data_IF_398813952209
#
_entry.id   IF_398813952209
#
_cell.length_a   1.000
_cell.length_b   1.000
_cell.length_c   1.000
_cell.angle_alpha   90.00
_cell.angle_beta   90.00
_cell.angle_gamma   90.00
#
_symmetry.space_group_name_H-M   'P 1'
#
loop_
_entity.id
_entity.type
_entity.pdbx_description
1 polymer ?
#
# COMPACT_ATOMS: atom_id res chain seq x y z
N UNK A 1 -7.56 -0.33 -13.30
CA UNK A 1 -8.31 -1.26 -12.20
C UNK A 1 -7.69 -0.52 -10.95
N UNK A 2 -8.33 0.60 -10.39
CA UNK A 2 -8.39 1.16 -9.23
C UNK A 2 -9.01 0.63 -8.14
N UNK A 3 -8.68 1.11 -6.39
CA UNK A 3 -9.06 1.58 -5.66
C UNK A 3 -9.90 3.07 -5.58
N UNK A 4 -11.37 3.02 -5.66
CA UNK A 4 -11.56 4.62 -6.01
C UNK A 4 -12.05 4.77 -4.81
N UNK A 5 -12.26 4.28 -3.82
CA UNK A 5 -12.68 5.07 -2.51
C UNK A 5 -12.13 4.11 -1.16
N UNK A 6 -11.51 4.90 -0.04
CA UNK A 6 -11.34 3.46 0.55
C UNK A 6 -12.05 4.13 2.40
N UNK A 7 -13.03 3.90 2.87
CA UNK A 7 -13.65 3.90 3.73
C UNK A 7 -13.13 2.92 5.56
N UNK A 8 -12.89 3.23 6.12
CA UNK A 8 -12.34 2.95 7.61
C UNK A 8 -12.62 3.52 9.06
N UNK A 9 -13.39 2.38 9.90
CA UNK A 9 -13.93 3.02 10.82
C UNK A 9 -13.05 2.10 11.97
N UNK A 10 -12.59 2.80 13.04
CA UNK A 10 -12.34 2.38 14.37
C UNK A 10 -11.59 1.54 14.24
N UNK A 11 -10.21 0.99 13.49
CA UNK A 11 -9.36 0.53 13.05
C UNK A 11 -7.76 1.48 13.41
N UNK A 12 -7.37 0.44 14.70
CA UNK A 12 -5.69 0.98 14.89
C UNK A 12 -6.61 2.49 15.39
N UNK A 13 -5.50 3.43 15.36
CA UNK A 13 -5.56 4.91 15.55
C UNK A 13 -7.15 5.76 14.78
N UNK A 14 -7.08 5.15 13.44
CA UNK A 14 -7.95 5.11 12.59
C UNK A 14 -9.66 5.26 12.84
N UNK A 15 -10.22 6.18 13.41
CA UNK A 15 -11.24 6.85 14.00
C UNK A 15 -12.30 6.50 13.08
N UNK A 16 -12.77 7.21 11.69
CA UNK A 16 -13.70 7.53 11.31
C UNK A 16 -12.47 8.47 9.90
N UNK A 17 -11.89 7.76 8.69
CA UNK A 17 -12.03 7.85 7.25
C UNK A 17 -12.24 7.56 6.66
N UNK A 18 -12.63 8.32 5.30
CA UNK A 18 -13.76 8.49 3.88
C UNK A 18 -13.05 9.42 3.06
N UNK A 19 -12.07 8.62 1.97
CA UNK A 19 -11.26 8.72 0.85
C UNK A 19 -11.33 8.37 -0.32
N UNK A 20 -11.77 9.53 -1.35
CA UNK A 20 -11.80 9.12 -3.01
C UNK A 20 -9.90 9.66 -3.13
N UNK A 21 -10.00 8.19 -4.11
CA UNK A 21 -8.43 7.75 -4.29
C UNK A 21 -8.40 7.83 -5.38
N UNK A 22 -7.24 8.55 -6.33
CA UNK A 22 -6.57 8.14 -7.48
C UNK A 22 -5.77 6.96 -8.06
N UNK A 23 -5.18 7.12 -8.97
CA UNK A 23 -3.70 6.51 -9.39
C UNK A 23 -2.64 6.65 -8.56
N UNK A 24 -2.58 7.84 -8.08
CA UNK A 24 -1.35 8.44 -7.07
C UNK A 24 -1.88 8.90 -5.71
N UNK A 25 -1.40 8.49 -4.79
CA UNK A 25 -1.99 9.10 -3.32
C UNK A 25 -1.19 9.34 -2.40
N UNK A 26 -0.55 10.85 -1.81
CA UNK A 26 0.38 10.98 -0.81
C UNK A 26 -0.10 11.27 0.26
N UNK A 27 0.42 10.31 1.31
CA UNK A 27 -0.20 10.85 2.68
C UNK A 27 0.62 11.41 3.87
N UNK A 28 0.89 12.85 3.91
CA UNK A 28 1.53 13.34 4.40
C UNK A 28 1.28 13.67 5.49
N UNK A 29 2.34 13.96 6.82
CA UNK A 29 1.89 14.31 8.52
C UNK A 29 3.07 13.93 8.87
N UNK A 30 3.07 14.40 10.66
CA UNK A 30 4.00 13.82 11.64
C UNK A 30 4.22 12.31 11.47
N UNK A 31 5.71 12.14 11.93
CA UNK A 31 5.59 10.67 12.84
C UNK A 31 4.35 10.54 13.96
N UNK A 32 3.99 9.55 13.83
CA UNK A 32 2.93 8.90 14.59
C UNK A 32 1.49 9.63 14.39
N UNK A 33 1.36 10.15 13.30
CA UNK A 33 0.10 10.53 12.96
C UNK A 33 -0.68 9.36 12.29
N UNK A 34 -0.47 8.04 12.55
CA UNK A 34 -1.63 7.29 11.55
C UNK A 34 -1.43 6.69 10.35
N UNK A 35 -0.41 7.13 9.50
CA UNK A 35 -0.46 7.51 8.30
C UNK A 35 0.19 5.77 7.99
N UNK A 36 0.89 4.88 8.61
CA UNK A 36 0.97 3.89 8.22
C UNK A 36 0.07 2.72 8.76
N UNK A 37 -1.00 3.51 9.72
CA UNK A 37 -2.43 2.56 9.92
C UNK A 37 -3.22 2.87 8.67
N UNK A 38 -3.20 3.90 7.96
CA UNK A 38 -4.03 3.82 6.98
C UNK A 38 -3.41 2.62 5.84
N UNK A 39 -1.91 2.88 5.43
CA UNK A 39 -1.72 1.65 4.49
C UNK A 39 -2.22 0.28 5.05
N UNK A 40 -1.41 0.06 6.36
CA UNK A 40 -2.23 -1.57 7.22
C UNK A 40 -3.29 -1.56 7.28
N UNK A 41 -4.35 -0.70 7.23
CA UNK A 41 -5.60 -1.39 6.90
C UNK A 41 -6.03 -1.94 5.39
N UNK A 42 -5.40 -1.82 4.39
CA UNK A 42 -5.25 -2.36 3.13
C UNK A 42 -5.00 -3.50 3.15
N UNK A 43 -3.33 -3.38 3.85
CA UNK A 43 -2.45 -4.86 3.73
C UNK A 43 -3.15 -5.89 4.65
N UNK A 44 -4.52 -5.26 5.69
CA UNK A 44 -5.26 -6.46 6.28
C UNK A 44 -6.02 -6.62 5.59
N UNK A 45 -7.05 -6.72 4.82
CA UNK A 45 -7.80 -6.68 3.79
C UNK A 45 -7.44 -8.06 2.94
N UNK A 46 -5.60 -7.62 2.38
CA UNK A 46 -5.30 -8.04 1.42
C UNK A 46 -4.40 -9.49 2.49
N UNK A 47 -4.29 -9.50 3.79
CA UNK A 47 -3.99 -10.82 4.34
C UNK A 47 -4.84 -11.66 4.64
N UNK A 48 -6.09 -10.94 5.22
CA UNK A 48 -7.51 -12.08 5.37
C UNK A 48 -7.72 -12.59 4.46
N UNK A 49 -7.76 -11.69 3.30
CA UNK A 49 -8.48 -12.42 1.83
C UNK A 49 -7.23 -13.42 1.56
N UNK A 50 -6.01 -13.51 1.47
CA UNK A 50 -4.78 -13.88 0.62
C UNK A 50 -4.77 -15.35 1.65
N UNK A 51 -4.78 -15.12 3.15
CA UNK A 51 -4.26 -15.96 4.45
C UNK A 51 -5.78 -16.34 4.50
N UNK A 52 -5.87 -15.80 5.79
CA UNK A 52 -7.02 -16.32 6.74
C UNK A 52 -7.37 -14.51 7.57
N UNK A 53 -8.56 -14.41 8.15
CA UNK A 53 -8.79 -13.42 9.33
C UNK A 53 -7.75 -13.24 10.27
N UNK A 54 -7.48 -14.75 11.04
CA UNK A 54 -7.17 -15.26 12.09
C UNK A 54 -5.68 -14.78 12.02
N UNK A 55 -4.93 -15.41 10.50
CA UNK A 55 -3.69 -14.59 10.36
C UNK A 55 -3.36 -13.04 10.51
N UNK A 56 -4.50 -12.42 9.62
CA UNK A 56 -4.51 -11.23 9.45
C UNK A 56 -4.42 -10.20 10.96
N UNK A 57 -5.41 -10.82 11.71
CA UNK A 57 -5.58 -10.49 13.10
C UNK A 57 -4.13 -10.75 13.85
N UNK A 58 -3.83 -11.68 14.15
CA UNK A 58 -2.31 -12.40 14.90
C UNK A 58 -1.46 -11.45 14.17
N UNK A 59 -0.81 -11.54 13.16
CA UNK A 59 0.32 -10.60 12.64
C UNK A 59 0.24 -9.06 13.36
N UNK A 60 -1.09 -8.75 13.82
CA UNK A 60 -0.97 -7.40 14.01
C UNK A 60 -1.29 -7.70 15.96
N UNK A 61 -1.15 -8.73 16.26
CA UNK A 61 -1.38 -8.63 18.00
C UNK A 61 -2.75 -9.21 18.62
N UNK A 62 -3.29 -9.60 17.51
CA UNK A 62 -4.79 -9.69 17.91
C UNK A 62 -6.13 -8.84 18.03
N UNK A 63 -7.21 -8.86 17.44
CA UNK A 63 -8.14 -8.37 17.14
C UNK A 63 -8.19 -6.83 18.33
N UNK A 64 -7.75 -7.04 19.61
CA UNK A 64 -7.40 -5.76 20.50
C UNK A 64 -6.55 -5.08 20.44
N UNK A 65 -5.79 -5.52 19.76
CA UNK A 65 -4.57 -4.37 18.76
C UNK A 65 -4.97 -3.91 17.73
N UNK A 66 -6.00 -4.67 17.06
CA UNK A 66 -6.43 -3.96 15.56
C UNK A 66 -7.65 -3.25 15.60
N UNK A 67 -8.94 -3.10 16.74
CA UNK A 67 -9.54 -2.48 17.13
C UNK A 67 -9.41 -1.60 17.55
N UNK A 68 -9.61 -0.02 17.58
CA UNK A 68 -9.55 1.01 17.97
C UNK A 68 -9.58 1.36 19.71
N UNK A 69 -8.63 1.77 20.37
CA UNK A 69 -8.66 2.11 22.11
C UNK A 69 -9.26 3.01 21.94
N UNK A 70 -10.40 3.69 22.37
CA UNK A 70 -10.94 5.13 23.08
C UNK A 70 -11.82 4.56 24.49
N UNK A 71 -12.25 5.24 24.67
CA UNK A 71 -13.34 5.84 26.48
C UNK A 71 -14.59 5.42 25.50
N UNK A 72 -14.85 5.27 23.98
CA UNK A 72 -16.56 5.09 23.46
C UNK A 72 -15.94 3.42 23.20
N UNK A 73 -14.88 2.30 23.63
CA UNK A 73 -15.00 1.21 23.53
C UNK A 73 -15.41 0.74 22.10
N UNK A 74 -15.01 0.79 20.84
CA UNK A 74 -15.84 0.40 20.12
C UNK A 74 -15.76 -1.35 20.24
N UNK A 75 -16.79 -1.83 20.05
CA UNK A 75 -16.42 -3.71 19.34
C UNK A 75 -15.87 -3.89 18.15
N UNK A 76 -16.32 -3.02 17.14
CA UNK A 76 -15.93 -3.57 16.16
C UNK A 76 -15.25 -2.32 15.24
N UNK A 77 -14.30 -2.99 14.19
CA UNK A 77 -14.30 -1.86 12.91
C UNK A 77 -14.36 -2.14 11.75
N UNK A 78 -14.62 -1.56 10.41
CA UNK A 78 -15.57 -1.85 9.44
C UNK A 78 -14.16 -1.42 8.64
N UNK A 79 -14.11 -1.97 7.18
CA UNK A 79 -13.16 -1.40 6.38
C UNK A 79 -14.22 -1.68 4.82
N UNK A 80 -14.34 -0.92 4.08
CA UNK A 80 -14.80 -0.60 3.12
C UNK A 80 -14.66 -0.08 1.66
N UNK A 81 -14.71 -0.75 0.23
CA UNK A 81 -13.81 -0.46 -0.48
C UNK A 81 -14.51 -0.51 -1.95
N UNK A 82 -14.57 0.54 -2.36
CA UNK A 82 -14.72 0.35 -3.59
C UNK A 82 -13.77 0.56 -5.20
N UNK A 83 -13.89 -0.38 -5.73
CA UNK A 83 -13.01 -0.77 -7.15
C UNK A 83 -13.57 -0.43 -8.10
N UNK A 84 -12.99 0.39 -8.75
CA UNK A 84 -13.10 -0.12 -10.78
C UNK A 84 -12.54 -1.00 -11.29
N UNK A 85 -12.66 -1.81 -11.81
CA UNK A 85 -12.32 -3.01 -12.26
C UNK A 85 -12.23 -2.89 -13.91
N UNK A 86 -12.06 -3.59 -14.87
CA UNK A 86 -11.50 -4.14 -16.07
C UNK A 86 -13.17 -3.65 -17.05
N UNK A 87 -13.87 -4.80 -16.13
CA UNK A 87 -15.42 -5.10 -16.89
C UNK A 87 -16.53 -5.17 -15.52
N UNK A 88 -15.88 -4.34 -14.11
CA UNK A 88 -17.10 -4.19 -12.85
C UNK A 88 -16.47 -3.11 -12.01
N UNK A 89 -17.49 -2.55 -11.70
CA UNK A 89 -17.29 -1.46 -10.19
C UNK A 89 -17.94 -2.35 -9.28
N UNK A 90 -17.13 -2.28 -8.39
CA UNK A 90 -17.82 -2.99 -6.36
C UNK A 90 -17.24 -2.22 -5.66
N UNK A 91 -18.27 -3.09 -4.73
CA UNK A 91 -18.16 -2.61 -3.41
C UNK A 91 -17.97 -3.57 -2.60
N UNK A 92 -16.96 -3.53 -1.65
CA UNK A 92 -16.62 -4.86 -0.83
C UNK A 92 -16.41 -3.96 0.64
N UNK A 93 -17.12 -4.66 1.81
CA UNK A 93 -16.75 -4.09 2.74
C UNK A 93 -16.82 -4.83 4.05
N UNK A 94 -16.47 -5.38 5.36
CA UNK A 94 -16.88 -6.54 6.22
C UNK A 94 -16.87 -5.19 7.59
N UNK A 95 -17.52 -5.90 8.63
CA UNK A 95 -17.31 -5.51 9.94
C UNK A 95 -16.93 -6.82 10.51
N UNK A 96 -15.71 -6.30 11.48
CA UNK A 96 -15.35 -7.08 12.24
C UNK A 96 -15.98 -7.09 14.00
N UNK A 97 -16.07 -7.74 14.68
CA UNK A 97 -16.32 -7.73 15.82
C UNK A 97 -15.99 -8.15 17.27
N UNK A 98 -15.38 -7.54 18.08
CA UNK A 98 -14.54 -7.93 19.23
C UNK A 98 -15.48 -9.02 20.06
N UNK A 99 -15.19 -10.65 20.38
CA UNK A 99 -15.72 -11.17 21.47
C UNK A 99 -15.24 -11.55 22.71
N UNK A 100 -15.79 -12.01 23.69
CA UNK A 100 -15.28 -12.11 24.97
C UNK A 100 -14.24 -13.06 25.07
N UNK A 101 -12.94 -12.74 25.54
CA UNK A 101 -11.63 -13.67 25.67
C UNK A 101 -10.89 -13.79 24.35
N UNK A 102 -10.77 -12.60 23.57
CA UNK A 102 -10.04 -12.29 22.64
C UNK A 102 -10.23 -12.85 21.19
N UNK A 103 -11.72 -13.51 21.19
CA UNK A 103 -12.38 -13.99 20.54
C UNK A 103 -12.78 -12.95 19.51
N UNK A 104 -13.11 -13.20 18.25
CA UNK A 104 -13.87 -12.42 17.05
C UNK A 104 -14.96 -12.97 16.07
N UNK A 105 -15.29 -12.34 15.55
CA UNK A 105 -16.40 -12.59 14.02
C UNK A 105 -16.92 -11.61 13.54
N UNK A 106 -17.17 -11.94 12.55
CA UNK A 106 -17.60 -11.16 11.13
C UNK A 106 -18.88 -11.02 11.54
N UNK A 107 -19.05 -10.01 12.10
CA UNK A 107 -20.64 -9.40 12.55
C UNK A 107 -21.23 -9.05 10.72
N UNK A 108 -20.57 -8.62 9.71
CA UNK A 108 -21.34 -8.26 8.22
C UNK A 108 -20.33 -8.23 7.43
N UNK A 109 -20.44 -8.93 6.40
CA UNK A 109 -19.72 -8.96 4.95
C UNK A 109 -20.68 -9.45 3.44
N UNK A 110 -20.49 -7.93 2.98
CA UNK A 110 -20.84 -7.57 1.73
C UNK A 110 -19.98 -7.23 0.54
N UNK A 111 -20.16 -7.78 -0.33
CA UNK A 111 -19.85 -7.43 -2.20
C UNK A 111 -20.95 -7.35 -2.93
N UNK A 112 -20.91 -6.39 -3.61
CA UNK A 112 -21.46 -6.07 -4.79
C UNK A 112 -20.86 -5.70 -5.69
N UNK A 113 -21.43 -6.13 -7.17
CA UNK A 113 -20.14 -6.20 -8.02
C UNK A 113 -21.40 -6.10 -9.33
N UNK A 114 -21.10 -4.80 -10.23
CA UNK A 114 -21.64 -4.06 -11.07
C UNK A 114 -21.37 -4.43 -12.21
N UNK A 115 -21.70 -5.21 -13.24
CA UNK A 115 -21.38 -5.02 -14.91
C UNK A 115 -21.08 -3.75 -15.18
N UNK A 116 -20.20 -3.65 -16.04
CA UNK A 116 -19.85 -2.13 -17.13
C UNK A 116 -20.58 -2.49 -18.47
N UNK A 117 -20.56 -3.65 -19.14
CA UNK A 117 -20.58 -4.05 -20.13
C UNK A 117 -21.78 -4.30 -20.54
N UNK A 118 -22.72 -4.51 -19.99
CA UNK A 118 -24.50 -4.43 -20.17
C UNK A 118 -24.95 -3.05 -19.49
N UNK A 119 -26.41 -2.90 -20.45
CA UNK A 119 -27.14 -1.56 -20.26
C UNK A 119 -27.86 -2.20 -18.82
N UNK A 120 -28.21 -3.38 -18.76
CA UNK A 120 -29.38 -3.90 -17.94
C UNK A 120 -28.15 -4.26 -16.67
N UNK A 121 -27.51 -3.80 -15.94
CA UNK A 121 -26.38 -4.42 -15.14
C UNK A 121 -27.09 -5.63 -14.28
N UNK A 122 -26.01 -6.43 -15.07
CA UNK A 122 -26.07 -7.84 -14.03
C UNK A 122 -25.44 -7.43 -12.59
N UNK A 123 -25.82 -6.86 -11.33
CA UNK A 123 -25.36 -7.27 -10.03
C UNK A 123 -25.45 -8.79 -9.66
N UNK A 124 -24.00 -8.55 -9.36
CA UNK A 124 -23.83 -9.89 -8.45
C UNK A 124 -23.38 -9.30 -7.55
N UNK A 125 -24.12 -10.18 -5.75
CA UNK A 125 -23.87 -9.80 -4.72
C UNK A 125 -24.27 -10.19 -3.69
N UNK A 126 -23.64 -10.24 -2.44
CA UNK A 126 -23.70 -11.24 -1.02
C UNK A 126 -23.85 -10.49 0.35
N UNK A 127 -25.03 -10.88 0.98
CA UNK A 127 -25.02 -10.42 2.34
C UNK A 127 -24.50 -11.15 3.49
N UNK A 128 -23.54 -11.27 4.34
CA UNK A 128 -23.51 -12.90 5.07
C UNK A 128 -23.32 -11.86 6.67
N UNK A 129 -24.65 -11.84 7.48
CA UNK A 129 -24.32 -11.71 8.77
C UNK A 129 -24.00 -12.44 9.60
N UNK A 130 -23.24 -12.83 10.51
CA UNK A 130 -22.63 -13.41 11.49
C UNK A 130 -22.57 -15.10 11.00
N UNK A 131 -21.85 -15.35 10.15
CA UNK A 131 -21.68 -16.96 9.57
C UNK A 131 -23.09 -17.14 8.84
N UNK A 132 -24.45 -16.32 8.68
CA UNK A 132 -25.82 -16.67 7.89
C UNK A 132 -25.46 -16.27 6.65
N UNK A 133 -25.52 -16.55 5.53
CA UNK A 133 -25.77 -15.68 4.25
C UNK A 133 -27.23 -15.42 4.55
N UNK A 134 -27.52 -14.12 4.07
CA UNK A 134 -28.77 -13.44 3.89
C UNK A 134 -29.25 -12.89 2.35
N UNK A 135 -28.39 -12.69 1.95
CA UNK A 135 -28.98 -12.00 0.47
C UNK A 135 -27.84 -12.74 -0.54
N UNK A 136 -27.92 -13.29 -1.82
CA UNK A 136 -26.85 -13.00 -3.05
C UNK A 136 -27.64 -13.34 -4.17
N UNK A 137 -27.21 -13.14 -5.29
CA UNK A 137 -27.54 -12.71 -6.32
C UNK A 137 -26.04 -13.07 -7.20
N UNK A 138 -25.84 -13.98 -8.45
CA UNK A 138 -26.71 -15.45 -8.26
C UNK A 138 -26.86 -16.34 -7.16
N UNK A 139 -27.81 -17.05 -7.15
CA UNK A 139 -27.64 -18.13 -6.00
C UNK A 139 -26.17 -18.66 -5.45
N UNK A 140 -26.30 -18.23 -4.30
CA UNK A 140 -24.58 -19.37 -3.40
C UNK A 140 -24.45 -19.99 -3.08
N UNK A 141 -23.77 -21.21 -3.10
CA UNK A 141 -24.29 -22.39 -2.29
C UNK A 141 -23.09 -22.81 -1.22
N UNK A 142 -21.79 -21.96 -1.40
CA UNK A 142 -20.66 -21.80 -0.58
C UNK A 142 -21.06 -21.97 1.38
N UNK A 143 -20.42 -22.69 1.77
CA UNK A 143 -20.83 -22.63 3.45
C UNK A 143 -19.97 -21.19 3.82
N UNK A 144 -20.17 -21.05 4.76
CA UNK A 144 -19.77 -19.61 5.92
C UNK A 144 -19.64 -20.09 7.27
N UNK A 145 -18.56 -19.02 7.87
CA UNK A 145 -18.26 -19.33 9.38
C UNK A 145 -18.74 -18.16 9.59
N UNK A 146 -18.76 -17.78 10.85
CA UNK A 146 -18.47 -16.25 11.41
C UNK A 146 -17.01 -15.85 11.69
N UNK A 147 -15.88 -16.66 11.24
CA UNK A 147 -14.94 -16.26 11.82
C UNK A 147 -13.99 -16.11 10.32
N UNK A 148 -14.85 -16.64 8.81
CA UNK A 148 -14.06 -16.64 8.09
C UNK A 148 -14.68 -15.66 7.11
N UNK A 149 -14.00 -14.94 6.35
CA UNK A 149 -14.53 -13.65 4.98
C UNK A 149 -14.91 -14.33 3.67
N UNK A 150 -16.51 -14.72 3.73
CA UNK A 150 -16.92 -15.13 2.82
C UNK A 150 -16.57 -14.96 1.24
N UNK A 151 -16.10 -13.71 0.91
CA UNK A 151 -15.52 -13.75 -0.30
C UNK A 151 -14.54 -14.69 -0.83
N UNK A 152 -13.47 -15.02 0.11
CA UNK A 152 -12.70 -16.19 -0.35
C UNK A 152 -13.56 -17.48 -0.54
N UNK A 153 -14.61 -17.97 -0.38
CA UNK A 153 -15.35 -19.16 -0.37
C UNK A 153 -16.25 -18.85 -1.88
N UNK A 154 -16.52 -17.78 -2.48
CA UNK A 154 -16.75 -17.30 -3.15
C UNK A 154 -16.03 -16.69 -4.45
N UNK A 155 -14.34 -16.98 -4.35
CA UNK A 155 -13.46 -16.54 -5.05
C UNK A 155 -13.52 -16.87 -6.69
N UNK A 156 -14.08 -17.76 -7.03
CA UNK A 156 -14.18 -18.53 -8.33
C UNK A 156 -15.34 -18.31 -9.04
N UNK A 157 -16.22 -17.67 -8.15
CA UNK A 157 -17.99 -16.88 -8.67
C UNK A 157 -17.51 -15.68 -9.81
N UNK A 158 -17.99 -15.76 -10.63
CA UNK A 158 -17.99 -14.59 -11.85
C UNK A 158 -18.18 -13.33 -11.25
N UNK A 159 -17.51 -12.24 -11.37
CA UNK A 159 -17.01 -10.80 -11.04
C UNK A 159 -16.68 -11.21 -9.10
N UNK A 160 -17.38 -11.89 -8.55
CA UNK A 160 -16.36 -11.94 -7.06
C UNK A 160 -14.78 -12.09 -7.57
N UNK A 161 -14.90 -13.03 -8.47
CA UNK A 161 -13.38 -13.59 -8.70
C UNK A 161 -12.31 -12.16 -8.77
N UNK A 162 -12.64 -11.54 -9.62
CA UNK A 162 -11.56 -10.15 -10.10
C UNK A 162 -11.89 -8.89 -8.72
N UNK A 163 -13.07 -9.27 -7.47
CA UNK A 163 -12.95 -8.27 -7.11
C UNK A 163 -11.55 -9.01 -5.88
N UNK A 164 -11.61 -10.56 -5.68
CA UNK A 164 -11.10 -11.16 -4.95
C UNK A 164 -9.12 -11.23 -5.16
N UNK A 165 -9.13 -11.32 -6.47
CA UNK A 165 -7.76 -10.82 -7.31
C UNK A 165 -7.11 -9.86 -7.22
N UNK A 166 -8.24 -8.76 -7.09
CA UNK A 166 -7.42 -7.40 -7.08
C UNK A 166 -7.37 -6.75 -5.55
N UNK A 167 -7.73 -7.42 -4.98
CA UNK A 167 -7.70 -7.20 -3.11
C UNK A 167 -6.71 -8.08 -2.53
N UNK A 168 -6.12 -9.18 -3.36
CA UNK A 168 -5.32 -10.18 -2.38
C UNK A 168 -3.87 -9.63 -3.05
N UNK A 169 -3.92 -8.89 -4.41
CA UNK A 169 -2.67 -8.12 -4.78
C UNK A 169 -2.57 -6.94 -4.53
N UNK A 170 -3.15 -6.00 -2.93
CA UNK A 170 -2.48 -5.30 -2.97
C UNK A 170 -1.56 -5.37 -2.05
N UNK A 171 0.20 -4.84 -2.10
CA UNK A 171 1.10 -5.20 -1.10
C UNK A 171 1.13 -3.52 -0.77
N UNK A 172 1.95 -3.77 0.95
CA UNK A 172 2.77 -2.83 1.29
C UNK A 172 4.06 -3.00 1.66
N UNK A 173 4.85 -2.31 1.41
CA UNK A 173 6.77 -2.13 2.04
C UNK A 173 6.97 -1.44 2.45
N UNK A 174 7.89 -1.85 3.34
CA UNK A 174 8.51 -0.96 4.23
C UNK A 174 9.60 -2.01 4.19
N UNK A 175 10.55 -1.65 3.45
CA UNK A 175 12.00 -2.39 2.43
C UNK A 175 12.68 -2.14 4.06
N UNK A 176 13.34 -3.45 4.17
CA UNK A 176 14.55 -3.69 5.82
C UNK A 176 15.79 -3.69 4.95
N UNK A 177 16.69 -2.78 4.69
CA UNK A 177 18.33 -3.37 3.71
C UNK A 177 18.91 -4.15 4.50
N UNK A 178 18.86 -4.78 5.82
CA UNK A 178 19.08 -5.82 6.67
C UNK A 178 18.61 -6.67 6.21
N UNK A 179 17.71 -7.22 5.85
CA UNK A 179 17.12 -8.32 5.25
C UNK A 179 17.37 -8.66 3.62
N UNK A 180 17.15 -7.60 3.14
CA UNK A 180 17.68 -7.58 1.56
C UNK A 180 19.06 -7.86 1.55
N UNK A 181 20.41 -7.59 2.45
CA UNK A 181 21.87 -7.81 2.55
C UNK A 181 22.26 -9.28 2.83
N UNK A 182 21.03 -10.11 3.74
CA UNK A 182 21.21 -11.47 3.61
C UNK A 182 21.10 -12.19 2.78
N UNK A 183 21.66 -13.50 3.03
CA UNK A 183 21.43 -14.05 1.68
C UNK A 183 19.93 -14.84 1.60
N UNK A 184 19.28 -15.09 0.94
CA UNK A 184 17.93 -15.16 0.88
C UNK A 184 17.67 -16.45 0.21
N UNK A 185 16.50 -17.51 0.50
CA UNK A 185 16.42 -19.08 -0.24
C UNK A 185 15.52 -18.64 -1.07
N UNK A 186 15.98 -18.71 -2.13
CA UNK A 186 14.93 -19.19 -3.60
C UNK A 186 13.42 -19.14 -3.39
N UNK A 187 12.52 -17.91 -3.86
CA UNK A 187 11.31 -18.10 -3.88
C UNK A 187 10.14 -17.97 -5.29
N UNK A 188 9.40 -18.70 -4.92
CA UNK A 188 8.58 -18.67 -6.06
C UNK A 188 7.18 -17.91 -6.06
N UNK A 189 7.33 -17.20 -5.04
CA UNK A 189 6.21 -15.65 -4.44
C UNK A 189 5.78 -14.56 -5.36
N UNK A 190 5.25 -14.39 -6.01
CA UNK A 190 5.58 -13.56 -7.75
C UNK A 190 5.21 -12.19 -6.89
N UNK A 191 5.32 -11.79 -6.05
CA UNK A 191 4.68 -10.37 -4.50
C UNK A 191 6.14 -10.21 -3.97
N UNK A 192 6.38 -8.88 -4.47
CA UNK A 192 8.05 -8.83 -3.34
C UNK A 192 7.07 -8.87 -1.68
N UNK A 193 7.97 -9.31 -0.96
CA UNK A 193 7.71 -8.98 0.34
C UNK A 193 7.73 -7.91 1.05
N UNK A 194 7.75 -6.97 2.09
CA UNK A 194 7.27 -6.13 2.42
C UNK A 194 8.44 -5.58 3.13
N UNK A 195 9.45 -6.20 3.22
CA UNK A 195 10.91 -5.90 3.89
C UNK A 195 11.94 -6.52 2.72
N UNK A 196 11.61 -6.44 1.81
CA UNK A 196 12.86 -7.13 0.43
C UNK A 196 13.01 -8.56 0.66
N UNK A 197 12.63 -9.34 1.78
CA UNK A 197 13.70 -10.57 1.45
C UNK A 197 13.52 -11.23 0.91
N UNK A 198 12.85 -11.13 -0.61
CA UNK A 198 12.98 -12.27 -2.10
C UNK A 198 13.03 -11.64 -3.12
N UNK A 199 13.91 -10.35 -2.74
CA UNK A 199 14.14 -9.20 -3.82
C UNK A 199 14.85 -9.83 -5.14
N UNK A 200 15.74 -11.18 -4.88
CA UNK A 200 16.44 -11.32 -5.87
C UNK A 200 15.34 -12.56 -6.99
N UNK A 201 14.68 -13.15 -6.05
CA UNK A 201 13.44 -13.67 -6.63
C UNK A 201 12.78 -13.13 -7.89
N UNK A 202 12.47 -11.74 -7.53
CA UNK A 202 11.29 -10.46 -7.93
C UNK A 202 12.19 -10.19 -9.11
N UNK A 203 13.89 -9.64 -9.35
CA UNK A 203 14.44 -9.29 -10.27
C UNK A 203 14.45 -9.91 -10.97
N UNK A 204 14.62 -11.65 -10.98
CA UNK A 204 14.57 -12.90 -11.74
C UNK A 204 12.91 -12.83 -12.67
N UNK A 205 11.74 -12.62 -11.74
CA UNK A 205 10.90 -12.87 -12.61
C UNK A 205 10.66 -11.50 -13.49
N UNK A 206 10.86 -10.31 -13.29
CA UNK A 206 11.35 -9.30 -13.81
C UNK A 206 11.62 -9.16 -15.04
N UNK A 207 12.87 -10.61 -15.38
CA UNK A 207 12.90 -10.54 -16.91
C UNK A 207 12.04 -10.96 -18.00
N UNK A 208 10.73 -11.21 -17.38
CA UNK A 208 9.66 -11.53 -18.34
C UNK A 208 9.11 -10.10 -18.91
N UNK A 209 9.23 -8.96 -17.97
CA UNK A 209 9.05 -7.55 -18.46
C UNK A 209 10.39 -7.03 -18.90
N UNK A 210 11.08 -7.01 -19.32
CA UNK A 210 12.26 -6.42 -19.83
C UNK A 210 12.03 -4.64 -19.50
N UNK A 211 11.32 -4.28 -20.26
CA UNK A 211 10.93 -2.94 -20.03
C UNK A 211 10.46 -2.21 -18.59
N UNK A 212 10.33 -2.96 -17.81
CA UNK A 212 10.14 -2.70 -16.66
C UNK A 212 11.18 -2.65 -15.55
N UNK A 213 12.31 -3.81 -15.62
CA UNK A 213 13.40 -4.11 -15.67
C UNK A 213 14.50 -2.64 -16.10
N UNK A 214 14.37 -2.42 -17.06
CA UNK A 214 15.35 -1.25 -17.87
C UNK A 214 14.72 -0.24 -17.04
N UNK A 215 13.61 0.62 -16.69
CA UNK A 215 13.22 1.47 -15.83
C UNK A 215 13.60 1.39 -14.76
N UNK A 216 13.51 -0.05 -14.00
CA UNK A 216 14.03 0.27 -12.81
C UNK A 216 15.42 0.65 -12.41
N UNK A 217 16.35 -0.23 -13.71
CA UNK A 217 18.25 0.16 -13.78
C UNK A 217 18.27 1.37 -14.37
N UNK A 218 17.73 1.86 -15.18
CA UNK A 218 17.63 3.64 -15.17
C UNK A 218 17.48 4.23 -13.47
N UNK A 219 16.36 4.52 -13.19
CA UNK A 219 15.82 5.30 -12.25
C UNK A 219 17.34 4.51 -10.95
N UNK A 220 17.71 3.43 -10.93
CA UNK A 220 18.74 2.95 -9.57
C UNK A 220 19.96 3.63 -10.46
N UNK A 221 20.36 3.82 -11.42
CA UNK A 221 21.26 4.25 -11.42
C UNK A 221 21.45 5.82 -11.58
N UNK A 222 20.54 6.82 -11.53
CA UNK A 222 20.67 8.11 -11.42
C UNK A 222 20.42 8.51 -9.44
N UNK A 223 19.59 7.61 -9.02
CA UNK A 223 19.80 7.82 -7.29
C UNK A 223 20.71 7.13 -6.94
N UNK A 224 21.70 6.43 -7.77
CA UNK A 224 22.96 6.09 -7.10
C UNK A 224 23.75 6.00 -8.23
N UNK A 225 24.77 7.23 -8.40
CA UNK A 225 25.86 7.52 -9.31
C UNK A 225 26.88 6.57 -9.08
N UNK A 226 27.00 5.84 -10.53
CA UNK A 226 27.85 5.00 -10.85
C UNK A 226 27.69 3.61 -10.89
N UNK A 227 26.37 3.09 -10.12
CA UNK A 227 25.49 1.65 -10.47
C UNK A 227 25.15 1.88 -11.70
N UNK A 228 25.87 0.78 -12.52
CA UNK A 228 25.09 0.66 -14.19
C UNK A 228 24.30 -0.33 -13.98
N UNK A 229 24.38 -1.12 -13.10
CA UNK A 229 23.44 -2.65 -13.45
C UNK A 229 22.95 -3.43 -11.65
N UNK A 230 22.01 -4.17 -11.78
CA UNK A 230 21.73 -4.90 -10.72
C UNK A 230 21.15 -6.52 -11.19
N UNK A 231 21.59 -7.55 -10.76
CA UNK A 231 21.14 -8.59 -11.28
C UNK A 231 21.49 -9.92 -10.15
N UNK A 232 20.05 -10.47 -9.97
CA UNK A 232 20.25 -11.41 -9.08
C UNK A 232 20.75 -12.92 -9.70
N UNK A 233 21.77 -13.30 -8.83
CA UNK A 233 23.00 -14.40 -8.50
C UNK A 233 22.64 -15.33 -7.28
N UNK A 234 22.55 -16.40 -7.69
CA UNK A 234 22.78 -17.97 -6.58
C UNK A 234 24.16 -18.26 -6.32
N UNK A 235 24.18 -18.80 -4.88
CA UNK A 235 25.41 -18.62 -4.17
C UNK A 235 25.44 -19.99 -3.58
N UNK A 236 25.58 -21.20 -3.91
CA UNK A 236 25.22 -22.59 -3.00
C UNK A 236 23.94 -22.68 -3.47
N UNK A 237 22.57 -22.77 -2.39
CA UNK A 237 21.63 -22.80 -2.05
C UNK A 237 20.85 -21.82 -1.83
N UNK A 238 21.58 -20.60 -1.85
CA UNK A 238 21.29 -19.16 -1.78
C UNK A 238 20.67 -18.64 -2.65
N UNK A 239 19.89 -17.18 -3.03
CA UNK A 239 20.36 -15.85 -3.91
C UNK A 239 20.76 -14.74 -2.81
N UNK A 240 21.70 -14.02 -4.01
CA UNK A 240 21.35 -12.21 -3.62
C UNK A 240 21.96 -11.66 -4.47
N UNK A 241 22.15 -10.24 -4.67
CA UNK A 241 22.15 -9.36 -5.77
C UNK A 241 23.94 -9.16 -5.72
N UNK A 242 24.22 -9.00 -7.08
CA UNK A 242 25.39 -8.10 -7.81
C UNK A 242 24.97 -7.06 -7.89
N UNK A 243 25.32 -6.10 -7.79
CA UNK A 243 25.50 -4.10 -8.51
C UNK A 243 26.95 -4.54 -9.03
N UNK A 244 26.34 -3.61 -10.25
CA UNK A 244 27.56 -3.43 -11.29
C UNK A 244 27.95 -1.95 -10.91
N UNK A 245 29.28 -1.52 -10.56
CA UNK A 245 29.40 -0.32 -10.39
C UNK A 245 30.38 0.25 -11.21
N UNK A 246 30.36 1.42 -11.88
CA UNK A 246 31.56 2.07 -12.78
C UNK A 246 32.48 2.82 -11.35
N UNK A 247 34.02 1.87 -11.90
CA UNK A 247 34.70 2.52 -10.82
C UNK A 247 36.13 3.15 -11.45
N UNK A 248 36.17 3.20 -13.06
CA UNK A 248 37.07 3.88 -13.61
C UNK A 248 36.54 3.76 -15.36
N UNK A 249 36.66 4.34 -16.03
CA UNK A 249 36.49 4.82 -17.67
C UNK A 249 36.38 3.51 -18.49
N UNK A 250 36.83 2.11 -18.06
CA UNK A 250 37.18 1.21 -18.51
C UNK A 250 35.87 -0.06 -17.83
N UNK A 251 35.95 -0.54 -16.67
CA UNK A 251 35.44 -1.59 -15.74
C UNK A 251 34.68 -1.34 -15.44
N UNK A 252 33.46 -1.96 -14.91
CA UNK A 252 32.38 -2.49 -14.01
C UNK A 252 33.11 -3.10 -13.11
N UNK A 253 33.01 -2.94 -11.91
CA UNK A 253 33.32 -3.99 -10.75
C UNK A 253 32.16 -4.53 -9.96
N UNK A 254 32.13 -5.36 -9.65
CA UNK A 254 30.87 -6.10 -8.93
C UNK A 254 30.88 -6.03 -7.56
N UNK A 255 29.87 -6.11 -6.92
CA UNK A 255 29.71 -5.97 -5.55
C UNK A 255 28.42 -6.58 -4.90
N UNK A 256 28.81 -7.53 -3.77
CA UNK A 256 27.62 -8.30 -3.43
C UNK A 256 26.32 -7.30 -2.54
N UNK A 257 24.85 -7.37 -2.62
CA UNK A 257 24.27 -6.41 -1.87
C UNK A 257 24.81 -6.19 -0.17
N UNK A 258 25.67 -7.14 0.14
CA UNK A 258 26.51 -7.36 1.53
C UNK A 258 27.31 -5.94 1.70
N UNK A 259 27.52 -5.13 0.78
CA UNK A 259 28.48 -4.25 0.72
C UNK A 259 27.48 -2.79 0.31
N UNK A 260 25.94 -3.16 -0.02
CA UNK A 260 25.84 -1.60 -0.72
C UNK A 260 25.25 -0.90 0.55
N UNK A 261 25.01 0.53 0.25
CA UNK A 261 24.37 1.13 1.11
C UNK A 261 22.96 1.04 1.79
N UNK A 262 22.60 1.42 2.86
CA UNK A 262 21.28 1.17 3.11
C UNK A 262 19.98 2.12 1.96
N UNK A 263 20.41 3.24 1.53
CA UNK A 263 19.82 3.88 0.73
C UNK A 263 19.89 3.11 -0.84
N UNK A 264 20.85 2.27 -1.01
CA UNK A 264 20.80 2.28 -2.17
C UNK A 264 19.86 1.18 -2.13
N UNK A 265 20.24 0.21 -1.47
CA UNK A 265 18.94 -1.45 -0.67
C UNK A 265 17.35 -1.03 -1.09
N UNK A 266 17.22 0.18 -0.08
CA UNK A 266 16.11 0.69 0.32
C UNK A 266 15.18 1.13 -1.37
N UNK A 267 16.19 2.18 -2.48
CA UNK A 267 15.73 2.60 -3.16
C UNK A 267 15.22 1.37 -4.44
N UNK A 268 16.20 0.41 -4.53
CA UNK A 268 16.03 -0.53 -4.85
C UNK A 268 14.96 -1.53 -5.39
N UNK A 269 14.90 -1.58 -3.97
CA UNK A 269 12.82 -2.06 -3.30
C UNK A 269 11.91 -1.33 -3.88
N UNK A 270 12.09 -0.28 -3.25
CA UNK A 270 11.04 0.78 -3.87
C UNK A 270 10.72 0.47 -5.36
N UNK A 271 11.79 0.75 -5.99
CA UNK A 271 11.81 0.82 -7.12
C UNK A 271 11.40 -0.34 -7.92
N UNK A 272 11.63 -1.98 -7.60
CA UNK A 272 10.79 -3.06 -7.46
C UNK A 272 9.53 -3.31 -7.26
N UNK A 273 9.09 -2.86 -6.10
CA UNK A 273 7.82 -2.53 -5.33
C UNK A 273 6.85 -1.84 -6.37
N UNK A 274 8.02 -0.33 -6.88
CA UNK A 274 6.93 -0.04 -8.13
C UNK A 274 6.69 -0.54 -9.67
N UNK A 275 7.38 -0.89 -9.70
CA UNK A 275 7.34 -1.45 -11.26
C UNK A 275 7.57 -3.05 -11.44
N UNK A 276 6.80 -3.69 -10.51
CA UNK A 276 6.48 -5.01 -10.31
C UNK A 276 5.28 -5.50 -11.12
N UNK A 277 5.23 -6.64 -11.35
CA UNK A 277 3.67 -7.05 -11.97
C UNK A 277 2.73 -7.23 -11.53
N UNK A 278 3.04 -8.24 -10.55
CA UNK A 278 1.72 -9.42 -9.79
C UNK A 278 1.05 -8.16 -9.35
N UNK A 279 1.38 -6.51 -8.80
CA UNK A 279 0.77 -5.75 -7.65
C UNK A 279 -0.38 -5.35 -8.60
N UNK A 280 -1.63 -5.01 -7.92
CA UNK A 280 -2.49 -4.00 -8.06
C UNK A 280 -2.50 -2.69 -7.56
N UNK A 281 -2.75 -2.56 -6.36
CA UNK A 281 -1.99 -1.46 -5.55
C UNK A 281 -0.42 -1.93 -4.63
N UNK A 282 0.20 -0.60 -5.23
CA UNK A 282 1.76 -0.74 -4.19
C UNK A 282 1.36 0.31 -3.14
N UNK A 283 1.58 -0.16 -1.67
CA UNK A 283 2.08 0.76 -0.62
C UNK A 283 3.14 1.17 -0.45
N UNK A 284 3.95 2.25 -0.18
CA UNK A 284 5.16 2.72 0.30
C UNK A 284 5.18 3.33 1.41
N UNK A 285 5.57 2.95 2.40
CA UNK A 285 6.13 3.54 3.95
C UNK A 285 7.61 4.30 3.55
N UNK A 286 7.35 5.94 3.63
CA UNK A 286 8.34 6.62 3.77
C UNK A 286 9.83 6.04 2.44
N UNK A 287 9.32 6.00 1.85
CA UNK A 287 10.20 5.61 0.58
C UNK A 287 11.68 6.60 0.71
N UNK A 288 11.66 7.58 1.15
CA UNK A 288 12.85 8.38 0.97
C UNK A 288 13.61 8.11 2.15
N UNK A 289 13.99 7.33 2.83
CA UNK A 289 14.29 7.43 4.67
C UNK A 289 15.57 6.60 3.87
N UNK A 290 16.57 6.78 4.33
CA UNK A 290 18.19 7.07 3.91
C UNK A 290 18.58 7.46 2.70
N UNK A 291 17.49 8.11 2.56
CA UNK A 291 18.03 8.81 0.95
C UNK A 291 18.66 9.89 0.98
N UNK A 292 19.50 10.64 -0.01
CA UNK A 292 20.03 11.67 0.08
C UNK A 292 18.53 12.71 -0.76
N UNK A 293 18.46 13.63 -0.13
CA UNK A 293 17.28 15.17 -0.87
C UNK A 293 17.84 14.90 -2.41
N UNK A 294 18.87 14.81 -3.23
CA UNK A 294 18.44 14.91 -4.51
C UNK A 294 18.22 13.49 -5.10
N UNK A 295 18.18 12.49 -3.89
CA UNK A 295 17.68 11.03 -4.36
C UNK A 295 16.20 11.21 -4.62
N UNK A 296 16.17 11.58 -3.48
CA UNK A 296 14.25 11.46 -2.97
C UNK A 296 13.29 12.15 -4.18
N UNK A 297 13.98 12.91 -5.08
CA UNK A 297 13.62 13.68 -6.09
C UNK A 297 13.15 12.92 -7.39
N UNK A 298 14.34 12.09 -7.72
CA UNK A 298 14.33 11.13 -8.90
C UNK A 298 13.68 9.69 -8.11
N UNK A 299 13.33 9.41 -6.96
CA UNK A 299 12.54 8.12 -6.55
C UNK A 299 11.05 8.97 -7.08
N UNK A 300 10.43 9.95 -6.35
CA UNK A 300 9.56 10.74 -6.56
C UNK A 300 8.98 10.38 -8.05
N UNK A 301 9.96 10.40 -9.33
CA UNK A 301 10.05 10.62 -10.60
C UNK A 301 9.10 9.24 -11.01
N UNK A 302 10.06 8.47 -10.26
CA UNK A 302 9.90 7.38 -10.91
C UNK A 302 8.25 6.50 -10.15
N UNK A 303 7.94 6.94 -9.06
CA UNK A 303 6.67 6.14 -8.23
C UNK A 303 6.23 7.50 -8.84
N UNK A 304 5.72 8.33 -9.70
CA UNK A 304 4.86 9.41 -10.37
C UNK A 304 4.52 8.14 -11.77
N UNK A 305 5.86 7.82 -12.33
CA UNK A 305 5.58 7.28 -13.71
C UNK A 305 5.10 5.82 -13.33
N UNK A 306 5.39 5.33 -12.22
CA UNK A 306 4.43 4.16 -11.74
C UNK A 306 3.23 4.12 -11.98
N UNK A 307 2.61 4.67 -11.14
CA UNK A 307 1.46 5.51 -10.99
C UNK A 307 0.32 5.69 -11.84
N UNK A 308 1.13 5.75 -13.85
CA UNK A 308 0.09 5.43 -14.61
C UNK A 308 -0.15 4.48 -15.46
N UNK A 309 0.64 3.68 -14.51
CA UNK A 309 0.26 1.97 -15.02
C UNK A 309 -0.77 1.52 -13.70
N UNK A 310 -0.25 1.70 -12.45
CA UNK A 310 -1.04 1.17 -11.34
C UNK A 310 -1.11 2.29 -10.37
N UNK A 311 -1.88 1.75 -9.34
CA UNK A 311 -1.87 2.88 -8.03
C UNK A 311 -0.71 2.71 -7.24
N UNK A 312 -0.21 3.57 -7.11
CA UNK A 312 0.41 3.98 -5.70
C UNK A 312 0.08 4.72 -4.65
N UNK A 313 0.04 4.40 -3.42
CA UNK A 313 -0.27 4.97 -1.99
C UNK A 313 1.24 5.00 -1.65
N UNK A 314 1.75 6.41 -1.09
CA UNK A 314 2.67 6.85 -0.10
C UNK A 314 2.49 7.29 0.94
N UNK A 315 3.50 6.86 1.85
CA UNK A 315 3.28 7.80 2.92
C UNK A 315 4.89 8.56 3.35
N UNK A 316 4.51 9.79 3.55
CA UNK A 316 6.04 10.62 3.95
C UNK A 316 5.89 11.60 4.45
N UNK A 317 7.00 12.61 5.49
CA UNK A 317 7.24 13.43 6.34
C UNK A 317 8.33 14.39 5.21
N UNK A 318 8.75 13.62 3.91
CA UNK A 318 10.07 14.64 3.72
C UNK A 318 9.26 16.07 2.27
N UNK A 319 9.90 17.15 3.21
CA UNK A 319 9.56 18.18 2.22
C UNK A 319 10.14 17.90 0.65
N UNK A 320 11.71 17.10 0.67
CA UNK A 320 12.17 17.22 -0.42
C UNK A 320 11.60 16.12 -1.51
N UNK A 321 10.78 14.95 -1.02
CA UNK A 321 9.79 14.05 -1.69
C UNK A 321 8.82 15.01 -2.85
N UNK A 322 8.37 16.10 -1.94
CA UNK A 322 7.07 16.60 -1.94
C UNK A 322 6.95 17.78 -3.44
N UNK A 323 8.60 18.16 -3.21
CA UNK A 323 9.34 19.27 -3.84
C UNK A 323 9.13 19.44 -5.43
N UNK A 324 8.45 17.69 -6.03
CA UNK A 324 8.76 17.21 -7.14
C UNK A 324 7.73 18.22 -7.59
N UNK A 325 7.91 18.44 -9.04
CA UNK A 325 7.01 19.63 -10.12
C UNK A 325 5.67 18.45 -10.86
N UNK A 326 6.13 16.92 -11.08
CA UNK A 326 5.18 16.44 -11.08
C UNK A 326 4.09 15.73 -10.57
N UNK A 327 3.83 15.98 -9.36
CA UNK A 327 3.42 15.76 -8.08
C UNK A 327 1.90 16.63 -8.18
N UNK A 328 0.93 15.87 -9.00
CA UNK A 328 -0.02 16.68 -8.61
C UNK A 328 -0.64 17.24 -6.92
N UNK A 329 -1.44 18.27 -6.99
CA UNK A 329 -1.77 18.41 -5.74
C UNK A 329 -3.11 17.85 -5.16
N UNK A 330 -3.62 17.31 -6.33
CA UNK A 330 -5.29 16.49 -5.94
C UNK A 330 -4.98 15.19 -5.76
N UNK A 331 -3.18 14.69 -5.33
CA UNK A 331 -3.35 13.07 -4.68
C UNK A 331 -2.59 13.45 -3.29
N UNK A 332 -2.70 14.97 -3.33
CA UNK A 332 -1.86 14.81 -1.55
C UNK A 332 -2.79 15.04 -0.51
N UNK A 333 -2.36 14.44 0.48
CA UNK A 333 -3.87 14.33 1.52
C UNK A 333 -2.93 14.81 3.13
N UNK A 334 -3.54 15.40 3.67
CA UNK A 334 -2.46 15.69 5.14
C UNK A 334 -3.28 14.40 6.21
N UNK A 335 -2.45 14.28 6.90
CA UNK A 335 -2.50 13.01 7.96
C UNK A 335 -2.26 13.68 9.45
N UNK A 336 -2.67 13.85 10.14
CA UNK A 336 -2.64 14.09 11.95
C UNK A 336 -3.65 13.26 12.87
N UNK A 337 -2.75 13.66 13.94
CA UNK A 337 -3.87 12.87 15.34
C UNK A 337 -4.01 14.22 16.30
N UNK A 338 -5.65 13.94 16.46
CA UNK A 338 -6.23 14.57 17.31
C UNK A 338 -6.60 13.55 18.50
N UNK A 339 -6.55 13.86 19.89
CA UNK A 339 -6.95 13.04 20.96
C UNK A 339 -6.89 11.67 20.84
N UNK A 340 -5.51 11.01 20.25
CA UNK A 340 -5.39 9.68 19.89
C UNK A 340 -6.71 9.24 18.81
N UNK A 341 -6.95 9.66 17.77
CA UNK A 341 -7.62 9.69 16.51
C UNK A 341 -6.60 9.99 15.34
N UNK A 342 -6.32 9.26 14.65
CA UNK A 342 -6.02 9.87 13.12
C UNK A 342 -7.04 10.41 12.37
N UNK A 343 -7.08 11.59 11.39
CA UNK A 343 -7.77 12.18 11.05
C UNK A 343 -7.13 12.26 9.44
N UNK A 344 -7.94 12.34 8.49
CA UNK A 344 -7.25 12.13 7.27
C UNK A 344 -7.81 13.12 6.06
N UNK A 345 -7.24 13.78 5.65
CA UNK A 345 -7.93 14.98 4.56
C UNK A 345 -7.60 15.45 3.64
N UNK A 346 -8.04 15.41 2.65
CA UNK A 346 -7.11 16.38 0.89
C UNK A 346 -6.93 17.47 1.66
N UNK A 347 -5.53 17.90 0.80
CA UNK A 347 -5.43 19.49 1.41
C UNK A 347 -6.39 20.22 0.52
N UNK A 348 -6.77 21.56 1.92
CA UNK A 348 -7.98 22.60 0.78
C UNK A 348 -7.29 23.02 -0.01
N UNK A 349 -8.54 23.61 -0.93
CA UNK A 349 -8.54 24.12 -2.39
C UNK A 349 -7.58 25.12 -2.37
N UNK A 350 -7.39 26.33 -1.60
CA UNK A 350 -6.49 27.62 -1.32
C UNK A 350 -4.99 26.61 -1.44
N UNK A 351 -4.62 25.50 -0.87
CA UNK A 351 -3.15 25.12 -0.95
C UNK A 351 -3.24 24.59 -2.09
N UNK A 352 -4.07 23.77 -3.01
CA UNK A 352 -3.91 22.91 -4.20
C UNK A 352 -3.82 24.46 -5.13
N UNK A 353 -4.53 25.19 -4.93
CA UNK A 353 -4.44 26.74 -5.90
C UNK A 353 -3.07 27.17 -5.82
N UNK A 354 -2.17 27.80 -4.61
CA UNK A 354 -0.81 28.16 -4.56
C UNK A 354 0.13 27.07 -5.32
N UNK A 355 0.32 25.56 -5.36
CA UNK A 355 0.81 25.00 -5.65
C UNK A 355 0.47 24.95 -7.37
N UNK A 356 -0.52 24.67 -7.62
CA UNK A 356 -0.84 24.85 -9.19
C UNK A 356 -0.08 26.02 -9.68
N UNK A 357 -0.73 27.17 -9.59
CA UNK A 357 -0.13 28.28 -9.94
C UNK A 357 1.12 28.42 -9.31
N UNK A 358 2.32 27.78 -8.76
CA UNK A 358 3.73 27.54 -9.02
C UNK A 358 3.94 28.55 -7.73
N UNK A 359 3.28 29.24 -6.77
CA UNK A 359 3.47 30.24 -5.81
C UNK A 359 4.12 29.84 -4.97
N UNK A 360 4.06 27.96 -4.16
CA UNK A 360 4.50 28.08 -3.95
C UNK A 360 4.45 26.28 -3.88
N UNK A 361 5.77 25.08 -3.58
CA UNK A 361 6.19 23.89 -3.60
C UNK A 361 5.16 23.19 -2.58
N UNK A 362 4.69 22.06 -2.88
CA UNK A 362 3.86 20.86 -1.75
C UNK A 362 5.06 21.06 -0.54
N UNK A 363 6.61 20.95 -0.77
CA UNK A 363 7.23 21.01 0.24
C UNK A 363 7.95 21.85 1.20
N UNK A 364 7.82 23.09 0.29
CA UNK A 364 7.55 24.55 0.86
C UNK A 364 6.41 24.68 1.76
N UNK A 365 5.33 24.33 1.75
CA UNK A 365 4.19 24.33 2.37
C UNK A 365 4.57 23.26 3.43
N UNK A 366 4.46 22.50 3.47
CA UNK A 366 5.09 21.64 4.67
C UNK A 366 6.11 22.06 5.39
N UNK A 367 7.27 22.64 4.88
CA UNK A 367 8.39 23.20 6.03
C UNK A 367 7.49 24.34 6.40
N UNK A 368 6.85 25.05 6.48
CA UNK A 368 6.12 26.11 7.25
C UNK A 368 4.41 25.59 7.68
N UNK A 369 4.43 23.93 7.93
CA UNK A 369 3.56 23.60 8.66
C UNK A 369 2.23 23.50 8.29
N UNK A 370 2.37 24.49 6.83
CA UNK A 370 0.71 24.53 6.52
C UNK A 370 0.28 23.13 5.63
N UNK A 371 0.60 22.24 5.33
CA UNK A 371 -0.03 20.81 5.48
C UNK A 371 0.14 19.87 6.81
N UNK A 372 0.17 20.68 7.63
CA UNK A 372 -0.21 20.25 8.97
C UNK A 372 -1.73 20.58 9.17
N UNK A 373 -2.14 18.80 9.73
CA UNK A 373 -3.52 19.69 10.20
C UNK A 373 -3.09 20.20 11.59
N UNK A 374 -4.57 21.37 11.72
CA UNK A 374 -3.75 22.28 13.14
C UNK A 374 -4.34 21.47 14.21
N UNK A 375 -3.11 21.64 15.19
CA UNK A 375 -3.28 20.47 16.48
C UNK A 375 -4.15 21.82 16.88
N UNK A 376 -5.45 21.39 17.31
CA UNK A 376 -6.30 21.95 18.43
C UNK A 376 -5.61 22.29 20.23
N UNK A 377 -5.05 23.00 20.34
CA UNK A 377 -4.58 22.86 21.66
C UNK A 377 -5.67 22.80 22.75
N UNK A 378 -6.31 22.20 23.17
CA UNK A 378 -7.27 22.53 24.12
C UNK A 378 -6.71 23.42 25.26
N UNK A 379 -7.39 24.59 25.48
CA UNK A 379 -6.56 25.37 26.39
C UNK A 379 -6.58 24.07 27.75
N UNK A 380 -5.37 24.44 28.17
CA UNK A 380 -5.94 23.33 29.75
C UNK A 380 -6.86 24.10 31.07
N UNK A 381 -8.46 23.58 30.73
CA UNK A 381 -9.14 24.09 32.12
C UNK A 381 -9.05 22.95 32.98
#
# INVERSE_FOLDING_TARGET
MLLTRLLVRNYKSLGKVDLELGSLAVFVGPNGSGKSNLLDALRFVSDALSANLDYALRERGGINEVRRRSSGRPNNFRIELNLSLKRWDAKYAFDIEAMRGYDYQVAREECRVYSLETPLAQEHHFVVERGSLKEASPKLSAATTPQDLYLRAVSAERGFNEVFDFLTRIAVYNPNPAAIRNLQDPDAYPILRRDGSNLPAILRQMRTAPKRLERVQEFLSKIVPGVTKVEPVVLGPKETLHFFQRMDNKNDWRFYASSMSDGTLRALAVLVAAFQTAVTVAGVEEPEVALHPGSAFVLADALIEASESRQILLTTHSPDLLDQEGLSPDSLYMVGMRRGVSEVRPIPKEKKELIQHKLFTAGELLRQRQLELPVVQDALL
#
